data_IF_570481139392
#
_entry.id   IF_570481139392
#
_cell.length_a   1.000
_cell.length_b   1.000
_cell.length_c   1.000
_cell.angle_alpha   90.00
_cell.angle_beta   90.00
_cell.angle_gamma   90.00
#
_symmetry.space_group_name_H-M   'P 1'
#
loop_
_entity.id
_entity.type
_entity.pdbx_description
1 polymer ?
#
# COMPACT_ATOMS: atom_id res chain seq x y z
N UNK A 1 10.56 -6.08 -25.62
CA UNK A 1 10.90 -6.27 -24.66
C UNK A 1 12.17 -6.55 -24.08
N UNK A 2 12.71 -6.26 -23.17
CA UNK A 2 14.22 -7.08 -22.43
C UNK A 2 13.93 -7.94 -21.79
N UNK A 3 14.30 -8.87 -21.81
CA UNK A 3 14.23 -9.87 -20.09
C UNK A 3 14.55 -9.27 -18.95
N UNK A 4 14.96 -8.25 -18.76
CA UNK A 4 15.78 -7.69 -17.35
C UNK A 4 14.42 -6.80 -16.96
N UNK A 5 13.45 -6.06 -17.74
CA UNK A 5 12.33 -5.55 -18.08
C UNK A 5 11.35 -6.15 -17.22
N UNK A 6 10.89 -7.51 -17.91
CA UNK A 6 10.20 -8.42 -17.82
C UNK A 6 10.32 -8.73 -16.28
N UNK A 7 11.15 -9.06 -16.24
CA UNK A 7 11.94 -10.19 -14.65
C UNK A 7 11.37 -8.84 -13.65
N UNK A 8 12.24 -7.39 -14.01
CA UNK A 8 11.78 -6.60 -12.60
C UNK A 8 10.21 -6.25 -12.84
N UNK A 9 9.14 -6.04 -13.84
CA UNK A 9 8.17 -5.77 -13.83
C UNK A 9 7.13 -7.12 -12.47
N UNK A 10 7.55 -8.47 -12.96
CA UNK A 10 7.08 -9.04 -11.65
C UNK A 10 8.03 -9.37 -10.52
N UNK A 11 9.12 -8.97 -10.46
CA UNK A 11 9.50 -9.03 -9.05
C UNK A 11 8.64 -7.75 -8.34
N UNK A 12 8.74 -6.65 -8.70
CA UNK A 12 7.92 -5.17 -8.54
C UNK A 12 6.55 -5.63 -8.16
N UNK A 13 5.63 -6.56 -9.02
CA UNK A 13 4.39 -7.25 -8.81
C UNK A 13 4.49 -7.98 -7.55
N UNK A 14 5.87 -8.67 -6.93
CA UNK A 14 5.68 -10.00 -5.98
C UNK A 14 5.90 -9.08 -4.97
N UNK A 15 6.75 -8.18 -5.07
CA UNK A 15 7.02 -7.62 -3.34
C UNK A 15 5.74 -6.81 -3.45
N UNK A 16 5.02 -5.84 -4.44
CA UNK A 16 3.68 -5.15 -4.35
C UNK A 16 2.33 -6.36 -3.48
N UNK A 17 3.00 -7.40 -3.61
CA UNK A 17 1.75 -8.53 -3.32
C UNK A 17 2.45 -9.23 -1.70
N UNK A 18 3.64 -9.26 -1.67
CA UNK A 18 4.17 -9.46 -0.78
C UNK A 18 3.34 -8.58 0.58
N UNK A 19 3.67 -7.62 0.36
CA UNK A 19 3.36 -5.84 1.20
C UNK A 19 1.65 -5.90 1.58
N UNK A 20 1.18 -6.16 0.49
CA UNK A 20 -0.08 -6.37 0.41
C UNK A 20 -0.88 -7.49 1.22
N UNK A 21 -0.46 -8.26 1.11
CA UNK A 21 -1.31 -9.80 1.79
C UNK A 21 -0.59 -9.66 3.22
N UNK A 22 1.09 -9.41 3.69
CA UNK A 22 1.21 -9.75 4.97
C UNK A 22 1.34 -8.32 5.43
N UNK A 23 1.52 -7.43 5.21
CA UNK A 23 0.85 -6.06 6.08
C UNK A 23 -0.42 -5.73 6.65
N UNK A 24 -1.31 -5.97 5.37
CA UNK A 24 -2.94 -6.23 5.89
C UNK A 24 -3.12 -7.27 6.95
N UNK A 25 -2.38 -8.60 6.80
CA UNK A 25 -3.22 -9.73 8.04
C UNK A 25 -2.04 -9.40 9.17
N UNK A 26 -0.91 -8.26 9.43
CA UNK A 26 -0.29 -8.13 10.21
C UNK A 26 -1.35 -7.35 11.28
N UNK A 27 -1.83 -6.36 10.42
CA UNK A 27 -2.64 -5.21 10.93
C UNK A 27 -4.37 -6.05 11.91
N UNK A 28 -4.66 -7.18 10.82
CA UNK A 28 -5.90 -7.90 11.41
C UNK A 28 -5.71 -9.08 12.51
N UNK A 29 -4.33 -9.40 12.67
CA UNK A 29 -3.71 -10.50 13.99
C UNK A 29 -4.01 -11.72 12.96
N UNK A 30 -2.98 -12.28 13.62
CA UNK A 30 -2.94 -14.34 13.47
C UNK A 30 -4.23 -15.50 13.21
N UNK A 31 -4.32 -16.27 12.60
CA UNK A 31 -5.36 -17.02 13.12
C UNK A 31 -4.77 -18.22 13.47
N UNK A 32 -3.63 -18.61 12.63
CA UNK A 32 -3.05 -19.46 13.11
C UNK A 32 -1.38 -19.83 13.35
N UNK A 33 -1.06 -20.69 13.62
CA UNK A 33 0.27 -21.39 14.06
C UNK A 33 1.30 -20.27 13.04
N UNK A 34 2.25 -19.79 13.62
CA UNK A 34 3.24 -18.94 12.72
C UNK A 34 3.58 -19.21 11.65
N UNK A 35 3.98 -20.84 11.31
CA UNK A 35 4.57 -21.44 10.35
C UNK A 35 3.48 -21.26 9.06
N UNK A 36 2.40 -22.30 9.14
CA UNK A 36 1.11 -22.04 8.38
C UNK A 36 1.01 -20.72 7.98
N UNK A 37 0.93 -19.72 8.83
CA UNK A 37 0.51 -18.48 8.18
C UNK A 37 1.34 -18.20 7.32
N UNK A 38 2.75 -18.02 7.50
CA UNK A 38 3.86 -17.44 6.39
C UNK A 38 3.47 -18.19 5.34
N UNK A 39 3.53 -19.63 5.15
CA UNK A 39 3.66 -21.02 3.99
C UNK A 39 2.32 -20.00 3.41
N UNK A 40 0.91 -20.16 3.48
CA UNK A 40 -0.33 -19.66 3.05
C UNK A 40 -0.25 -18.37 2.43
N UNK A 41 0.38 -17.20 3.02
CA UNK A 41 0.30 -16.19 2.76
C UNK A 41 2.01 -16.00 1.94
N UNK A 42 2.73 -16.69 1.58
CA UNK A 42 3.74 -16.80 0.61
C UNK A 42 2.91 -17.26 -0.89
N UNK A 43 2.09 -18.12 -0.49
CA UNK A 43 1.43 -19.48 -1.60
C UNK A 43 0.45 -17.71 -2.27
N UNK A 44 0.05 -17.65 -1.34
CA UNK A 44 -1.04 -16.54 -1.91
C UNK A 44 -0.56 -15.38 -2.64
N UNK A 45 0.68 -14.74 -2.00
CA UNK A 45 1.78 -14.16 -2.87
C UNK A 45 1.88 -14.32 -4.79
N UNK A 46 2.34 -15.38 -4.26
CA UNK A 46 2.46 -16.51 -6.27
C UNK A 46 1.28 -16.14 -6.79
N UNK A 47 0.44 -16.66 -6.25
CA UNK A 47 -0.85 -16.39 -7.10
C UNK A 47 -1.50 -14.88 -7.72
N UNK A 48 -1.20 -14.15 -6.26
CA UNK A 48 -1.30 -12.60 -6.80
C UNK A 48 -0.56 -12.15 -7.79
N UNK A 49 0.79 -12.76 -7.65
CA UNK A 49 1.46 -11.93 -8.87
C UNK A 49 1.32 -12.51 -10.02
N UNK A 50 1.12 -13.78 -10.68
CA UNK A 50 0.54 -14.44 -11.28
C UNK A 50 -0.73 -13.95 -12.17
N UNK A 51 -2.13 -13.47 -11.34
CA UNK A 51 -3.15 -12.71 -11.43
C UNK A 51 -2.88 -11.41 -12.14
N UNK A 52 -2.10 -10.44 -10.73
CA UNK A 52 -1.90 -9.13 -11.36
C UNK A 52 -0.67 -9.02 -12.85
N UNK A 53 -0.03 -9.77 -12.82
CA UNK A 53 1.14 -10.15 -14.24
C UNK A 53 0.23 -10.62 -15.33
N UNK A 54 -0.20 -11.17 -15.53
CA UNK A 54 -1.82 -11.37 -16.28
C UNK A 54 -2.54 -10.25 -16.79
N UNK A 55 -2.83 -9.54 -15.97
CA UNK A 55 -4.04 -8.42 -16.31
C UNK A 55 -2.82 -7.70 -16.86
N UNK A 56 -1.45 -6.97 -16.64
CA UNK A 56 -0.80 -6.49 -17.07
C UNK A 56 -0.34 -6.80 -18.34
N UNK A 57 -0.54 -7.71 -18.42
CA UNK A 57 -0.15 -8.01 -20.32
C UNK A 57 -1.51 -7.95 -20.93
N UNK A 58 -2.56 -8.37 -20.40
CA UNK A 58 -3.74 -7.91 -21.34
C UNK A 58 -4.41 -6.67 -21.26
N UNK A 59 -3.55 -5.77 -20.80
CA UNK A 59 -3.80 -3.95 -20.92
C UNK A 59 -4.74 -3.70 -19.97
N UNK A 60 -5.19 -4.77 -19.24
CA UNK A 60 -6.76 -4.22 -18.55
C UNK A 60 -6.45 -2.90 -17.80
N UNK A 61 -7.16 -2.04 -17.94
CA UNK A 61 -6.89 -0.77 -16.97
C UNK A 61 -7.16 -0.52 -15.88
N UNK A 62 -6.11 0.18 -15.03
CA UNK A 62 -5.16 -0.45 -14.01
C UNK A 62 -6.06 0.11 -13.05
N UNK A 63 -7.15 0.67 -13.18
CA UNK A 63 -8.48 1.19 -12.21
C UNK A 63 -8.92 -0.24 -12.14
N UNK A 64 -9.42 -1.33 -12.59
CA UNK A 64 -9.38 -2.48 -12.64
C UNK A 64 -8.47 -3.34 -12.07
N UNK A 65 -7.53 -3.87 -12.34
CA UNK A 65 -6.13 -3.95 -11.86
C UNK A 65 -6.36 -4.05 -10.29
N UNK A 66 -6.89 -2.74 -10.12
CA UNK A 66 -6.24 -2.12 -8.55
C UNK A 66 -7.35 -2.88 -8.09
N UNK A 67 -8.59 -2.76 -7.98
CA UNK A 67 -9.41 -3.38 -7.73
C UNK A 67 -9.65 -4.76 -7.20
N UNK A 68 -9.14 -5.50 -8.56
CA UNK A 68 -8.77 -7.10 -7.76
C UNK A 68 -8.14 -7.46 -7.07
N UNK A 69 -7.04 -6.31 -6.96
CA UNK A 69 -5.74 -6.47 -6.29
C UNK A 69 -6.16 -6.52 -4.49
N UNK A 70 -7.51 -5.52 -4.33
CA UNK A 70 -8.30 -5.08 -3.42
C UNK A 70 -8.27 -5.96 -2.89
N UNK A 71 -9.85 -6.65 -3.63
CA UNK A 71 -11.10 -7.98 -3.39
C UNK A 71 -10.25 -9.03 -3.18
N UNK A 72 -9.19 -9.53 -4.10
CA UNK A 72 -8.25 -10.70 -3.93
C UNK A 72 -7.49 -10.96 -2.29
N UNK A 73 -7.12 -9.25 -1.92
CA UNK A 73 -6.08 -9.37 -0.40
C UNK A 73 -7.49 -9.36 0.28
N UNK A 74 -8.25 -8.78 -0.18
CA UNK A 74 -9.38 -8.76 1.26
C UNK A 74 -9.98 -10.53 1.58
N UNK A 75 -10.13 -10.90 0.56
CA UNK A 75 -10.61 -12.09 0.31
C UNK A 75 -9.50 -13.26 1.26
N UNK A 76 -8.16 -13.28 0.60
CA UNK A 76 -7.31 -14.26 1.53
C UNK A 76 -7.10 -13.57 3.18
N UNK A 77 -6.86 -12.52 3.15
CA UNK A 77 -7.03 -11.79 4.80
C UNK A 77 -8.15 -12.16 5.66
N UNK A 78 -9.24 -12.16 4.59
CA UNK A 78 -10.98 -12.91 5.67
C UNK A 78 -10.46 -13.77 5.94
N UNK A 79 -9.95 -14.72 5.08
CA UNK A 79 -9.94 -16.40 5.46
C UNK A 79 -8.50 -16.65 6.70
N UNK A 80 -7.20 -15.69 6.56
CA UNK A 80 -6.32 -16.40 7.10
C UNK A 80 -5.71 -15.20 8.28
N UNK A 81 -7.10 -14.40 8.39
CA UNK A 81 -7.16 -13.35 9.79
C UNK A 81 -8.54 -13.76 11.00
N UNK A 82 -7.84 -13.62 11.77
CA UNK A 82 -9.18 -13.43 12.96
C UNK A 82 -10.00 -12.28 13.16
N UNK A 83 -9.16 -10.92 12.95
CA UNK A 83 -10.27 -9.91 12.98
C UNK A 83 -11.66 -9.72 12.54
N UNK A 84 -12.37 -8.49 12.89
CA UNK A 84 -13.74 -8.54 12.72
C UNK A 84 -13.50 -7.93 10.98
N UNK A 85 -14.99 -7.87 10.66
CA UNK A 85 -14.99 -7.81 8.56
C UNK A 85 -14.72 -6.63 8.50
N UNK A 86 -14.62 -5.29 9.84
CA UNK A 86 -14.54 -4.06 9.47
C UNK A 86 -12.70 -3.72 9.75
N UNK A 87 -11.92 -4.29 10.38
CA UNK A 87 -10.92 -4.39 10.94
C UNK A 87 -10.07 -4.75 9.09
N UNK A 88 -10.59 -5.59 8.52
CA UNK A 88 -9.94 -6.59 7.37
C UNK A 88 -9.99 -5.54 6.54
N UNK A 89 -11.33 -5.15 6.62
CA UNK A 89 -11.59 -4.09 5.25
C UNK A 89 -10.61 -2.58 5.29
N UNK A 90 -10.75 -2.43 6.42
CA UNK A 90 -9.80 -1.05 6.79
C UNK A 90 -8.30 -1.03 6.57
N UNK A 91 -8.24 -2.25 7.11
CA UNK A 91 -6.36 -2.91 6.82
C UNK A 91 -6.03 -2.75 4.96
N UNK A 92 -6.86 -3.83 4.40
CA UNK A 92 -6.94 -3.57 3.13
C UNK A 92 -6.52 -1.87 2.41
N UNK A 93 -7.77 -1.30 2.98
CA UNK A 93 -7.61 -0.04 2.03
C UNK A 93 -6.42 0.88 2.98
N UNK A 94 -6.04 0.72 3.84
CA UNK A 94 -4.74 1.28 4.38
C UNK A 94 -3.63 1.18 3.46
N UNK A 95 -3.50 -0.33 3.48
CA UNK A 95 -2.14 -0.76 2.98
C UNK A 95 -2.34 -0.72 1.80
N UNK A 96 -3.25 -0.72 0.69
CA UNK A 96 -3.28 0.00 -0.72
C UNK A 96 -3.27 1.53 -0.94
N UNK A 97 -3.85 2.38 0.06
CA UNK A 97 -3.95 3.63 0.23
C UNK A 97 -1.98 4.20 0.52
N UNK A 98 -1.52 3.26 1.20
CA UNK A 98 -0.10 3.54 1.24
C UNK A 98 0.75 2.96 -0.36
N UNK A 99 0.55 2.28 -0.84
CA UNK A 99 1.27 1.33 -1.52
C UNK A 99 1.29 2.79 -2.82
N UNK A 100 -0.19 3.10 -3.14
CA UNK A 100 -0.46 3.52 -3.98
C UNK A 100 0.47 5.66 -4.03
N UNK A 101 0.24 6.06 -2.45
CA UNK A 101 1.08 6.84 -2.41
C UNK A 101 2.48 7.34 -2.37
N UNK A 102 3.09 5.81 -2.04
CA UNK A 102 4.51 5.74 -2.71
C UNK A 102 4.80 5.99 -4.12
N UNK A 103 4.15 5.01 -5.25
CA UNK A 103 4.04 5.52 -5.81
C UNK A 103 3.43 6.56 -6.89
N UNK A 104 2.82 7.72 -6.29
CA UNK A 104 2.55 8.57 -6.84
C UNK A 104 3.90 9.96 -5.94
N UNK A 105 4.49 9.46 -5.09
CA UNK A 105 5.18 10.30 -4.64
C UNK A 105 6.88 10.02 -5.52
N UNK A 106 7.25 8.73 -6.05
CA UNK A 106 8.14 8.82 -6.26
C UNK A 106 8.13 8.90 -7.84
N UNK A 107 6.70 8.94 -8.53
CA UNK A 107 6.36 8.99 -9.94
C UNK A 107 6.66 10.34 -9.71
N UNK A 108 6.60 11.35 -9.07
CA UNK A 108 6.11 13.29 -9.30
C UNK A 108 7.55 13.70 -9.01
N UNK A 109 8.45 12.65 -7.80
CA UNK A 109 9.64 13.60 -7.79
C UNK A 109 10.92 13.34 -9.13
N UNK A 110 10.44 12.03 -9.69
CA UNK A 110 11.17 11.55 -11.04
C UNK A 110 11.10 12.47 -12.15
N UNK A 111 9.47 12.51 -12.50
CA UNK A 111 9.73 13.79 -13.51
C UNK A 111 9.85 15.46 -13.13
N UNK A 112 9.90 14.98 -12.01
CA UNK A 112 10.62 16.69 -11.37
C UNK A 112 11.87 16.97 -11.94
N UNK A 113 12.72 15.88 -11.65
CA UNK A 113 14.52 15.52 -11.66
C UNK A 113 14.78 15.42 -13.04
N UNK A 114 14.28 14.02 -13.82
CA UNK A 114 14.19 14.12 -15.06
C UNK A 114 13.54 14.91 -16.35
N UNK A 115 12.11 15.95 -16.07
CA UNK A 115 11.86 16.87 -16.43
C UNK A 115 12.66 17.90 -16.60
N UNK A 116 13.55 18.39 -15.72
CA UNK A 116 14.43 19.64 -15.69
C UNK A 116 15.19 19.53 -16.35
N UNK A 117 16.13 18.18 -16.37
CA UNK A 117 17.27 17.47 -16.70
C UNK A 117 17.11 17.62 -18.48
N UNK A 118 15.95 17.35 -18.86
CA UNK A 118 15.55 17.28 -20.43
C UNK A 118 14.87 18.40 -20.95
N UNK A 119 14.48 19.36 -20.27
CA UNK A 119 13.49 20.26 -21.27
C UNK A 119 11.75 19.47 -21.30
N UNK A 120 11.75 18.41 -20.95
CA UNK A 120 10.24 17.73 -21.34
C UNK A 120 9.67 18.65 -20.76
N UNK A 121 8.27 18.87 -21.12
CA UNK A 121 7.02 19.73 -20.62
C UNK A 121 6.30 18.22 -20.08
N UNK A 122 6.04 16.87 -20.29
CA UNK A 122 5.49 15.92 -19.88
C UNK A 122 6.46 14.91 -19.75
N UNK A 123 6.75 14.57 -18.11
CA UNK A 123 7.61 13.56 -18.18
C UNK A 123 6.69 12.23 -17.85
N UNK A 124 5.59 12.11 -17.65
CA UNK A 124 4.93 10.99 -17.48
C UNK A 124 5.01 9.63 -18.67
N UNK A 125 5.04 9.95 -19.57
CA UNK A 125 5.43 9.25 -20.73
C UNK A 125 7.09 7.93 -20.30
N UNK A 126 8.06 9.24 -20.07
CA UNK A 126 9.05 8.39 -19.81
C UNK A 126 9.15 7.88 -18.73
N UNK A 127 8.05 7.64 -17.55
CA UNK A 127 8.21 6.38 -16.41
C UNK A 127 7.29 5.43 -17.13
N UNK A 128 6.36 5.50 -17.52
CA UNK A 128 5.44 4.87 -18.27
C UNK A 128 5.71 3.82 -19.77
N UNK A 129 6.68 4.20 -20.36
CA UNK A 129 7.74 3.69 -21.06
C UNK A 129 8.51 2.86 -20.75
N UNK A 130 8.66 1.81 -21.40
CA UNK A 130 9.70 0.16 -21.06
C UNK A 130 10.65 0.79 -21.25
N UNK A 131 11.48 1.62 -20.48
CA UNK A 131 12.82 1.80 -20.57
C UNK A 131 13.97 1.54 -19.00
N UNK A 132 14.87 1.95 -19.15
CA UNK A 132 16.04 2.17 -17.95
C UNK A 132 15.14 3.01 -16.74
N UNK A 133 14.54 4.50 -17.14
CA UNK A 133 13.85 5.35 -15.93
C UNK A 133 12.38 4.85 -15.49
N UNK A 134 11.89 3.44 -15.94
CA UNK A 134 10.96 2.93 -15.40
C UNK A 134 11.48 1.84 -14.76
N UNK A 135 12.89 1.19 -14.69
CA UNK A 135 13.41 0.25 -13.75
C UNK A 135 13.82 0.57 -12.53
N UNK A 136 14.20 1.95 -12.76
CA UNK A 136 14.52 3.12 -11.73
C UNK A 136 13.73 3.13 -10.87
N UNK A 137 12.25 3.89 -11.22
CA UNK A 137 11.03 4.06 -10.66
C UNK A 137 10.65 2.82 -10.14
N UNK A 138 10.51 2.15 -10.58
CA UNK A 138 9.77 0.69 -9.68
C UNK A 138 10.99 -0.08 -8.87
N UNK A 139 12.26 0.20 -8.84
CA UNK A 139 13.48 -0.41 -7.79
C UNK A 139 13.24 0.74 -6.38
N UNK A 140 12.88 2.10 -7.30
CA UNK A 140 12.82 3.63 -6.04
C UNK A 140 11.97 2.78 -5.18
N UNK A 141 10.36 2.88 -6.14
CA UNK A 141 9.37 2.64 -5.03
C UNK A 141 9.17 1.49 -4.01
N UNK A 142 9.72 0.38 -5.02
CA UNK A 142 9.55 -1.04 -4.01
C UNK A 142 10.56 -0.46 -2.95
N UNK A 143 11.52 -0.02 -2.83
CA UNK A 143 12.58 0.09 -1.96
C UNK A 143 11.43 1.06 -0.32
N UNK A 144 11.23 2.43 -1.05
CA UNK A 144 10.21 2.63 -0.22
C UNK A 144 9.05 2.44 0.54
N UNK A 145 8.79 1.59 -0.47
CA UNK A 145 7.30 0.54 0.46
C UNK A 145 7.89 0.18 0.89
N UNK A 146 8.78 -1.05 1.09
CA UNK A 146 9.32 -1.74 1.65
C UNK A 146 10.05 -1.03 3.09
N UNK A 147 10.51 0.32 3.43
CA UNK A 147 11.10 1.37 4.22
C UNK A 147 9.76 1.99 5.07
N UNK A 148 8.96 1.92 4.64
CA UNK A 148 8.38 2.89 4.98
C UNK A 148 7.42 1.33 6.12
N UNK A 149 6.93 0.24 5.61
CA UNK A 149 6.34 -0.98 6.21
C UNK A 149 6.98 -1.43 7.37
N UNK A 150 8.41 -1.37 7.39
CA UNK A 150 9.20 -1.48 8.19
C UNK A 150 9.30 -0.84 9.67
N UNK A 151 9.00 0.44 9.00
CA UNK A 151 8.96 1.72 10.36
C UNK A 151 7.78 1.60 10.76
N UNK A 152 7.09 1.20 9.94
CA UNK A 152 5.19 1.20 11.02
C UNK A 152 5.12 -0.40 11.68
N UNK A 153 6.37 -1.09 11.69
CA UNK A 153 5.74 -2.46 11.92
C UNK A 153 5.20 -2.65 13.35
N UNK A 154 6.23 -1.45 14.72
CA UNK A 154 5.30 -1.65 15.34
C UNK A 154 4.42 -0.48 16.09
N UNK A 155 3.64 0.02 14.90
CA UNK A 155 2.38 0.40 15.24
C UNK A 155 1.50 -0.65 14.36
N UNK A 156 1.43 -1.43 13.54
CA UNK A 156 0.53 -2.40 13.17
C UNK A 156 -0.29 -3.08 14.42
N UNK A 157 0.36 -3.55 15.24
CA UNK A 157 -0.31 -3.98 16.66
C UNK A 157 -1.08 -3.23 17.18
N UNK A 158 -1.30 -1.71 16.86
CA UNK A 158 -2.25 -0.80 17.71
C UNK A 158 -3.23 -0.76 17.01
N UNK A 159 -3.35 -1.03 16.02
CA UNK A 159 -4.35 -1.37 15.26
C UNK A 159 -5.46 -1.90 15.44
N UNK A 160 -5.23 -2.97 15.88
CA UNK A 160 -6.18 -3.86 16.72
C UNK A 160 -7.06 -3.76 18.31
N UNK A 161 -6.37 -2.72 18.35
CA UNK A 161 -7.01 -1.73 19.57
C UNK A 161 -7.75 -0.84 19.50
N UNK A 162 -8.02 -0.55 18.24
CA UNK A 162 -8.67 0.83 18.25
C UNK A 162 -10.38 0.41 18.03
N UNK A 163 -10.97 1.41 18.78
CA UNK A 163 -12.44 0.94 18.69
C UNK A 163 -13.40 1.13 17.53
N UNK A 164 -14.53 0.86 16.95
CA UNK A 164 -15.01 0.38 15.85
C UNK A 164 -15.23 1.75 15.54
N UNK A 165 -15.77 3.15 16.16
CA UNK A 165 -15.48 4.54 15.87
C UNK A 165 -14.53 5.25 15.04
N UNK A 166 -12.85 4.86 15.58
CA UNK A 166 -12.47 5.65 15.01
C UNK A 166 -11.82 4.64 13.81
N UNK A 167 -12.32 2.94 13.70
CA UNK A 167 -11.68 2.05 12.49
C UNK A 167 -12.73 2.55 11.58
N UNK A 168 -14.01 3.33 11.85
CA UNK A 168 -15.14 3.85 10.86
C UNK A 168 -14.35 4.75 10.40
N UNK A 169 -13.61 5.91 11.16
CA UNK A 169 -13.55 7.06 10.88
C UNK A 169 -12.07 6.70 9.66
N UNK A 170 -10.89 6.55 10.39
CA UNK A 170 -10.07 5.79 9.49
C UNK A 170 -10.58 5.26 7.52
N UNK A 171 -11.53 4.73 8.21
CA UNK A 171 -11.80 3.59 6.63
C UNK A 171 -12.14 5.10 5.50
N UNK A 172 -13.05 5.68 6.58
CA UNK A 172 -13.95 7.14 5.41
C UNK A 172 -12.66 7.68 4.81
N UNK A 173 -11.76 8.69 5.94
CA UNK A 173 -10.65 9.64 5.43
C UNK A 173 -9.91 8.91 4.42
N UNK A 174 -9.22 7.49 4.88
CA UNK A 174 -8.62 6.93 3.85
C UNK A 174 -9.05 6.53 2.03
N UNK A 175 -10.57 5.99 2.07
CA UNK A 175 -11.45 6.09 0.99
C UNK A 175 -11.40 7.36 0.31
N UNK A 176 -11.80 8.32 1.20
CA UNK A 176 -12.23 9.77 0.73
C UNK A 176 -10.53 10.28 0.16
N UNK A 177 -9.52 9.82 0.72
CA UNK A 177 -8.39 10.43 -0.13
C UNK A 177 -7.64 9.70 -1.20
N UNK A 178 -8.26 8.47 -1.50
CA UNK A 178 -8.11 7.22 -2.29
C UNK A 178 -8.93 7.97 -4.00
N UNK A 179 -10.21 8.28 -3.49
CA UNK A 179 -10.88 8.88 -4.53
C UNK A 179 -10.26 10.10 -5.17
N UNK A 180 -10.22 11.09 -4.22
CA UNK A 180 -9.46 12.51 -4.47
C UNK A 180 -8.29 11.95 -5.30
N UNK A 181 -7.32 11.08 -4.82
CA UNK A 181 -6.14 10.62 -5.70
C UNK A 181 -6.36 10.13 -6.55
N UNK A 182 -7.68 9.77 -7.09
CA UNK A 182 -7.97 8.79 -8.31
C UNK A 182 -8.25 9.48 -9.51
N UNK A 183 -9.17 11.01 -8.93
CA UNK A 183 -9.66 11.86 -9.73
C UNK A 183 -9.00 12.81 -10.33
N UNK A 184 -7.67 13.92 -9.04
CA UNK A 184 -6.58 14.44 -9.39
C UNK A 184 -5.67 14.44 -10.12
N UNK A 185 -5.94 14.59 -11.48
CA UNK A 185 -5.15 13.97 -12.34
C UNK A 185 -3.89 14.87 -12.80
N UNK A 186 -3.43 16.28 -11.18
CA UNK A 186 -2.89 17.24 -11.41
C UNK A 186 -1.75 17.11 -10.23
N UNK A 187 -1.06 16.64 -10.58
CA UNK A 187 0.17 15.71 -10.02
C UNK A 187 0.35 16.29 -8.34
N UNK A 188 0.40 17.51 -8.35
CA UNK A 188 1.45 18.34 -7.49
C UNK A 188 0.36 18.93 -6.33
N UNK A 189 -0.71 18.79 -6.55
CA UNK A 189 -2.51 18.71 -5.74
C UNK A 189 -2.23 17.05 -4.68
N UNK A 190 -2.23 16.09 -5.85
CA UNK A 190 -2.62 15.01 -5.36
C UNK A 190 -0.82 14.52 -4.48
N UNK A 191 0.19 14.94 -4.87
CA UNK A 191 1.74 15.00 -3.93
C UNK A 191 1.34 15.49 -2.35
N UNK A 192 0.87 16.95 -2.39
CA UNK A 192 0.20 17.55 -1.29
C UNK A 192 -0.68 16.93 -0.32
N UNK A 193 -1.46 16.13 -1.18
CA UNK A 193 -3.04 15.83 -0.33
C UNK A 193 -2.27 14.55 0.30
N UNK A 194 -1.60 13.57 0.03
CA UNK A 194 -0.62 12.59 0.50
C UNK A 194 0.37 12.82 1.58
N UNK A 195 1.14 13.73 1.24
CA UNK A 195 1.91 14.48 2.48
C UNK A 195 1.00 14.42 3.65
N UNK A 196 -0.15 15.39 3.56
CA UNK A 196 -0.83 16.16 4.25
C UNK A 196 -1.71 14.90 5.03
N UNK A 197 -2.18 13.96 4.11
CA UNK A 197 -3.07 12.55 4.56
C UNK A 197 -2.15 11.40 5.51
N UNK A 198 -1.00 11.56 5.03
CA UNK A 198 0.12 10.98 5.97
C UNK A 198 0.80 11.26 6.89
N UNK A 199 0.69 12.60 7.10
CA UNK A 199 0.92 13.21 8.26
C UNK A 199 -0.31 13.40 9.15
N UNK A 200 -1.72 13.54 9.07
CA UNK A 200 -2.75 13.43 9.50
C UNK A 200 -3.03 12.05 10.22
N UNK A 201 -2.50 10.81 9.53
CA UNK A 201 -2.92 9.19 9.81
C UNK A 201 -1.57 9.23 10.31
N UNK A 202 -0.60 9.78 10.50
CA UNK A 202 0.83 9.70 11.77
C UNK A 202 0.37 10.31 13.47
N UNK A 203 -0.59 11.02 12.78
CA UNK A 203 -1.05 12.46 14.05
C UNK A 203 -1.91 11.31 15.01
N UNK A 204 -2.96 10.77 14.07
CA UNK A 204 -4.03 10.01 14.88
C UNK A 204 -3.61 8.92 15.03
N UNK A 205 -2.85 8.42 14.61
CA UNK A 205 -2.24 6.77 15.06
C UNK A 205 -1.24 7.46 16.48
N UNK A 206 -0.82 8.48 16.60
CA UNK A 206 0.20 8.76 17.44
C UNK A 206 -1.05 8.80 18.57
N UNK A 207 -1.70 9.97 18.56
CA UNK A 207 -2.93 10.08 19.82
C UNK A 207 -3.40 8.85 20.18
N UNK A 208 -3.99 8.17 19.49
CA UNK A 208 -4.23 6.97 19.58
C UNK A 208 -3.46 6.01 20.48
N UNK A 209 -2.39 6.11 20.07
CA UNK A 209 -1.00 5.37 21.19
C UNK A 209 -0.98 6.20 22.18
N UNK A 210 -1.32 7.26 22.62
CA UNK A 210 -1.05 8.35 23.52
C UNK A 210 -3.16 7.95 24.95
N UNK A 211 -3.75 7.79 24.22
CA UNK A 211 -4.71 7.21 24.54
C UNK A 211 -4.71 5.68 25.41
N UNK A 212 -4.66 4.85 24.93
CA UNK A 212 -4.10 3.98 25.14
C UNK A 212 -2.51 3.29 26.05
N UNK A 213 -1.60 4.32 25.75
CA UNK A 213 -0.87 4.17 27.09
C UNK A 213 -1.86 4.72 28.47
N UNK A 214 -2.26 6.00 28.06
CA UNK A 214 -3.09 6.48 29.33
C UNK A 214 -3.73 5.76 30.03
N UNK A 215 -4.97 4.95 29.01
CA UNK A 215 -5.63 3.58 29.57
C UNK A 215 -4.88 2.43 30.05
N UNK A 216 -3.65 1.82 29.95
CA UNK A 216 -3.13 0.54 30.22
C UNK A 216 -2.47 1.27 31.83
N UNK A 217 -1.95 2.45 31.79
CA UNK A 217 -1.46 2.90 32.83
C UNK A 217 -2.47 3.07 34.35
N UNK A 218 -3.67 4.02 33.75
CA UNK A 218 -4.58 3.75 34.60
C UNK A 218 -5.19 2.34 34.79
N UNK A 219 -5.03 1.36 34.66
CA UNK A 219 -5.40 0.46 35.04
C UNK A 219 -4.18 -0.46 35.86
N UNK A 220 -3.14 0.51 35.79
CA UNK A 220 -2.37 -0.42 36.70
C UNK A 220 -2.03 0.37 37.92
N UNK A 221 -2.55 1.39 38.16
CA UNK A 221 -2.83 2.30 39.76
C UNK A 221 -4.23 1.60 40.04
#
# INVERSE_FOLDING_TARGET
MSIVYQITEILATFIEGAIALFVSGALCGKKDEKKKYYLFYSLATVVYTVIITLMNQWQVFSFVTIAIAMVYTFIVVSFLSNGAFINKLTSVIITFFFIHATEYLISYSLIMIIGKSLNISNGIPLILETGSTRIVFLTLDKVLQILIFLCFRKTYSKLQLLNKGSLYLILVITSLSYIVMSILTQMIITVILCIIMTSLYAMVLWELSLDNLVRITMMYI
#
